data_IF_829757861699
#
_entry.id   IF_829757861699
#
_cell.length_a   1.000
_cell.length_b   1.000
_cell.length_c   1.000
_cell.angle_alpha   90.00
_cell.angle_beta   90.00
_cell.angle_gamma   90.00
#
_symmetry.space_group_name_H-M   'P 1'
#
loop_
_entity.id
_entity.type
_entity.pdbx_description
1 polymer ?
#
# COMPACT_ATOMS: atom_id res chain seq x y z
N UNK A 1 14.53 0.36 17.44
CA UNK A 1 13.75 0.36 15.88
C UNK A 1 14.70 0.84 15.10
N UNK A 2 15.72 1.60 14.96
CA UNK A 2 16.39 1.83 13.71
C UNK A 2 17.09 1.12 12.96
N UNK A 3 17.74 0.19 14.31
CA UNK A 3 19.32 -0.82 14.09
C UNK A 3 18.83 -2.09 13.61
N UNK A 4 17.28 -2.93 13.87
CA UNK A 4 16.60 -3.57 13.46
C UNK A 4 16.09 -3.67 12.30
N UNK A 5 15.91 -2.29 11.66
CA UNK A 5 15.23 -1.86 9.90
C UNK A 5 16.77 -1.31 9.14
N UNK A 6 17.97 -1.56 9.97
CA UNK A 6 19.05 -0.92 8.90
C UNK A 6 19.11 0.14 8.48
N UNK A 7 18.56 1.57 9.24
CA UNK A 7 18.37 3.16 8.92
C UNK A 7 18.77 3.73 10.38
N UNK A 8 19.17 4.64 10.15
CA UNK A 8 19.84 5.56 11.57
C UNK A 8 18.84 6.16 12.53
N UNK A 9 18.99 6.05 13.59
CA UNK A 9 17.99 6.78 14.40
C UNK A 9 17.79 8.53 14.11
N UNK A 10 18.35 9.03 13.66
CA UNK A 10 18.03 10.18 13.55
C UNK A 10 16.73 10.29 12.13
N UNK A 11 17.36 9.62 11.22
CA UNK A 11 15.99 9.39 10.01
C UNK A 11 14.82 8.61 10.13
N UNK A 12 14.71 7.66 10.93
CA UNK A 12 13.44 6.97 11.81
C UNK A 12 12.89 8.16 12.32
N UNK A 13 13.52 9.06 13.26
CA UNK A 13 12.60 10.06 13.79
C UNK A 13 12.13 11.21 12.75
N UNK A 14 12.97 11.31 11.78
CA UNK A 14 12.30 12.22 10.92
C UNK A 14 10.96 11.83 9.98
N UNK A 15 10.92 10.46 9.85
CA UNK A 15 9.84 9.80 9.71
C UNK A 15 8.44 9.81 10.48
N UNK A 16 9.02 9.76 11.85
CA UNK A 16 8.13 9.39 12.96
C UNK A 16 7.24 10.60 13.00
N UNK A 17 8.21 11.68 12.75
CA UNK A 17 7.66 13.16 12.95
C UNK A 17 6.91 13.77 11.55
N UNK A 18 6.79 12.77 10.27
CA UNK A 18 6.26 13.62 8.96
C UNK A 18 7.45 14.37 7.92
N UNK A 19 8.81 14.21 8.51
CA UNK A 19 10.07 15.39 8.20
C UNK A 19 10.17 14.81 6.82
N UNK A 20 10.04 13.56 6.82
CA UNK A 20 10.47 13.01 5.74
C UNK A 20 9.28 11.75 4.94
N UNK A 21 10.17 11.25 3.82
CA UNK A 21 9.12 10.52 3.18
C UNK A 21 9.90 8.94 3.81
N UNK A 22 8.74 8.44 4.19
CA UNK A 22 8.30 6.95 4.04
C UNK A 22 9.79 5.71 3.32
N UNK A 23 10.27 5.15 4.25
CA UNK A 23 11.42 4.27 3.39
C UNK A 23 10.92 3.55 2.45
N UNK A 24 11.86 2.64 1.82
CA UNK A 24 11.55 2.22 0.56
C UNK A 24 10.80 1.20 1.17
N UNK A 25 10.12 -0.01 0.11
CA UNK A 25 9.51 -1.36 0.53
C UNK A 25 10.05 -2.66 1.50
N UNK A 26 11.43 -2.54 1.10
CA UNK A 26 12.29 -3.51 1.94
C UNK A 26 12.52 -3.00 3.33
N UNK A 27 12.85 -1.82 3.40
CA UNK A 27 12.70 -1.35 4.73
C UNK A 27 11.09 -1.20 5.37
N UNK A 28 10.28 -0.77 4.94
CA UNK A 28 8.25 -1.08 5.09
C UNK A 28 8.31 -3.07 5.65
N UNK A 29 8.92 -3.80 4.71
CA UNK A 29 8.81 -5.23 4.79
C UNK A 29 9.27 -5.76 6.16
N UNK A 30 10.75 -4.99 6.46
CA UNK A 30 11.37 -5.09 7.63
C UNK A 30 10.56 -4.40 9.01
N UNK A 31 9.90 -3.48 8.72
CA UNK A 31 9.23 -2.21 9.85
C UNK A 31 8.19 -3.33 10.34
N UNK A 32 7.27 -4.05 9.32
CA UNK A 32 5.99 -4.85 9.61
C UNK A 32 6.25 -6.28 10.55
N UNK A 33 7.39 -6.81 10.01
CA UNK A 33 8.36 -8.12 11.08
C UNK A 33 8.17 -7.52 12.47
N UNK A 34 9.09 -6.23 11.94
CA UNK A 34 9.65 -6.11 13.60
C UNK A 34 8.41 -5.25 14.76
N UNK A 35 7.48 -4.96 14.33
CA UNK A 35 6.52 -4.44 14.98
C UNK A 35 5.52 -5.31 15.09
N UNK A 36 5.31 -6.54 14.36
CA UNK A 36 4.47 -7.64 14.24
C UNK A 36 3.02 -7.53 13.74
N UNK A 37 2.77 -6.56 13.24
CA UNK A 37 1.65 -6.10 12.15
C UNK A 37 1.04 -7.49 11.63
N UNK A 38 -0.40 -7.43 12.13
CA UNK A 38 -1.41 -8.20 11.20
C UNK A 38 -1.29 -7.72 9.85
N UNK A 39 -1.64 -8.82 8.67
CA UNK A 39 -2.13 -7.81 7.87
C UNK A 39 -2.92 -7.08 7.17
N UNK A 40 -3.77 -6.70 8.09
CA UNK A 40 -4.73 -5.51 7.74
C UNK A 40 -4.00 -4.28 8.13
N UNK A 41 -3.03 -4.06 9.06
CA UNK A 41 -2.24 -3.06 9.62
C UNK A 41 -0.79 -2.80 9.19
N UNK A 42 -0.40 -4.08 8.31
CA UNK A 42 0.91 -3.86 7.07
C UNK A 42 0.28 -2.88 5.94
N UNK A 43 -0.89 -3.48 5.65
CA UNK A 43 -1.87 -3.11 4.04
C UNK A 43 -2.05 -1.51 4.49
N UNK A 44 -2.51 -0.91 5.87
CA UNK A 44 -2.62 0.08 6.01
C UNK A 44 -1.39 1.20 5.95
N UNK A 45 -0.41 0.35 6.54
CA UNK A 45 0.93 1.15 6.66
C UNK A 45 1.36 1.07 5.29
N UNK A 46 1.27 0.94 4.05
CA UNK A 46 1.42 1.09 2.87
C UNK A 46 0.74 1.85 2.34
N UNK A 47 -1.01 1.72 2.63
CA UNK A 47 -1.69 2.74 2.10
C UNK A 47 -1.25 4.13 2.62
N UNK A 48 -0.68 4.62 3.69
CA UNK A 48 -0.06 5.40 4.51
C UNK A 48 1.27 5.54 3.52
N UNK A 49 1.83 4.92 3.11
CA UNK A 49 3.07 5.03 2.44
C UNK A 49 3.14 5.51 1.24
N UNK A 50 2.32 5.14 0.77
CA UNK A 50 1.84 5.55 -0.38
C UNK A 50 1.08 7.00 -0.65
N UNK A 51 0.25 7.58 -0.04
CA UNK A 51 0.01 8.54 0.02
C UNK A 51 0.90 9.19 0.63
N UNK A 52 1.85 9.41 1.34
CA UNK A 52 2.92 10.59 1.70
C UNK A 52 3.45 10.62 0.73
N UNK A 53 3.82 9.62 -0.48
CA UNK A 53 4.40 9.92 -1.46
C UNK A 53 3.34 10.46 -2.69
N UNK A 54 2.41 10.78 -2.70
CA UNK A 54 0.95 10.96 -3.91
C UNK A 54 0.84 9.96 -4.97
N UNK A 55 0.92 8.59 -4.03
CA UNK A 55 1.34 7.25 -5.25
C UNK A 55 0.50 6.24 -4.58
N UNK A 56 -0.11 5.31 -5.28
CA UNK A 56 -0.31 3.96 -4.55
C UNK A 56 0.46 3.44 -3.88
N UNK A 57 -0.42 2.22 -2.93
CA UNK A 57 0.73 2.00 -2.02
C UNK A 57 2.01 1.18 -2.70
N UNK A 58 3.27 1.28 -2.00
CA UNK A 58 4.06 0.56 -2.79
C UNK A 58 4.43 -1.01 -3.55
N UNK A 59 2.88 -1.88 -2.59
CA UNK A 59 2.84 -3.25 -3.39
C UNK A 59 2.22 -2.98 -4.89
N UNK A 60 1.46 -2.50 -4.73
CA UNK A 60 0.43 -2.53 -6.08
C UNK A 60 0.80 -2.35 -7.14
N UNK A 61 1.93 -1.50 -7.55
CA UNK A 61 2.48 -0.64 -8.69
C UNK A 61 3.13 -1.77 -9.34
N UNK A 62 3.50 -3.08 -8.74
CA UNK A 62 3.84 -3.96 -9.56
C UNK A 62 2.86 -4.91 -10.13
N UNK A 63 1.56 -4.93 -9.37
CA UNK A 63 0.36 -5.69 -9.97
C UNK A 63 -0.29 -5.41 -10.99
N UNK A 64 -0.40 -3.90 -10.81
CA UNK A 64 -0.90 -2.86 -12.15
C UNK A 64 0.03 -3.04 -13.18
N UNK A 65 1.11 -2.97 -12.85
CA UNK A 65 2.15 -2.60 -14.65
C UNK A 65 2.14 -4.15 -15.10
N UNK A 66 2.02 -5.35 -14.28
CA UNK A 66 2.41 -6.72 -14.63
C UNK A 66 1.29 -7.16 -15.63
N UNK A 67 0.20 -6.60 -15.75
CA UNK A 67 -1.50 -6.87 -15.88
C UNK A 67 -2.19 -5.88 -16.58
N UNK A 68 -2.07 -5.65 -17.99
CA UNK A 68 -2.66 -4.31 -18.71
C UNK A 68 -4.26 -4.32 -18.64
N UNK A 69 -5.11 -6.00 -18.57
CA UNK A 69 -6.06 -5.64 -18.33
C UNK A 69 -6.39 -4.77 -16.91
N UNK A 70 -5.73 -5.07 -15.72
CA UNK A 70 -5.90 -4.22 -14.61
C UNK A 70 -6.03 -2.31 -14.68
N UNK A 71 -4.90 -1.69 -15.67
CA UNK A 71 -5.20 -0.75 -15.72
C UNK A 71 -5.90 -0.47 -16.86
N UNK A 72 -6.59 -1.11 -17.52
CA UNK A 72 -7.75 -1.07 -18.53
C UNK A 72 -8.94 -0.99 -17.61
N UNK A 73 -9.29 -2.01 -16.66
CA UNK A 73 -10.39 -1.58 -15.59
C UNK A 73 -10.37 -0.44 -14.98
N UNK A 74 -9.31 -0.69 -14.40
CA UNK A 74 -8.94 1.38 -13.48
C UNK A 74 -9.44 1.79 -14.24
N UNK A 75 -9.15 2.47 -15.39
CA UNK A 75 -9.46 3.52 -16.41
C UNK A 75 -11.08 3.07 -16.57
N UNK A 76 -11.57 2.59 -17.38
CA UNK A 76 -12.89 1.99 -17.49
C UNK A 76 -14.07 2.94 -15.93
N UNK A 77 -13.37 2.25 -15.13
CA UNK A 77 -13.94 2.80 -14.00
C UNK A 77 -14.01 3.83 -13.46
N UNK A 78 -12.84 4.43 -13.94
CA UNK A 78 -12.75 6.14 -13.60
C UNK A 78 -13.73 6.44 -14.59
N UNK A 79 -13.62 6.24 -15.70
CA UNK A 79 -14.18 7.19 -16.62
C UNK A 79 -15.72 6.57 -16.66
N UNK A 80 -16.37 5.62 -16.40
CA UNK A 80 -17.53 5.34 -15.43
C UNK A 80 -17.80 5.88 -13.69
N UNK A 81 -17.21 6.99 -13.74
CA UNK A 81 -17.21 7.66 -11.95
C UNK A 81 -17.91 6.31 -11.54
N UNK A 82 -17.34 5.47 -11.06
CA UNK A 82 -17.55 3.55 -10.41
C UNK A 82 -17.23 4.31 -8.98
N UNK A 83 -18.22 4.58 -8.42
CA UNK A 83 -18.21 4.77 -6.44
C UNK A 83 -17.53 4.37 -5.43
N UNK A 84 -17.18 3.88 -4.81
CA UNK A 84 -17.04 2.73 -3.23
C UNK A 84 -18.59 1.89 -3.21
N UNK A 85 -19.15 1.80 -3.68
CA UNK A 85 -20.76 1.03 -3.51
C UNK A 85 -20.44 0.37 -4.42
N UNK A 86 -19.66 0.39 -5.97
CA UNK A 86 -19.33 -0.49 -7.38
C UNK A 86 -18.64 -1.26 -6.96
N UNK A 87 -17.36 -0.60 -6.16
CA UNK A 87 -16.10 -1.57 -6.22
C UNK A 87 -16.36 -2.19 -4.77
N UNK A 88 -17.24 -2.14 -3.60
CA UNK A 88 -17.68 -2.91 -2.51
C UNK A 88 -18.22 -4.40 -3.04
N UNK A 89 -18.93 -3.76 -4.20
CA UNK A 89 -20.14 -5.26 -4.90
C UNK A 89 -19.05 -6.07 -5.93
N UNK A 90 -17.95 -5.85 -6.25
CA UNK A 90 -16.97 -5.79 -7.25
C UNK A 90 -16.16 -7.22 -6.49
N UNK A 91 -15.09 -6.53 -5.52
CA UNK A 91 -14.47 -6.84 -4.06
C UNK A 91 -15.23 -7.86 -3.43
N UNK A 92 -16.60 -8.27 -3.33
CA UNK A 92 -17.66 -8.95 -2.66
C UNK A 92 -18.05 -10.20 -3.91
N UNK A 93 -18.17 -9.60 -4.77
CA UNK A 93 -18.10 -11.13 -5.91
C UNK A 93 -17.04 -11.54 -6.42
N UNK A 94 -15.54 -11.25 -6.18
CA UNK A 94 -14.89 -12.04 -6.21
C UNK A 94 -14.19 -12.94 -5.03
N UNK A 95 -14.30 -12.21 -3.92
CA UNK A 95 -14.30 -13.15 -2.89
C UNK A 95 -15.19 -14.39 -2.41
N UNK A 96 -16.42 -14.45 -3.35
CA UNK A 96 -17.88 -15.04 -3.50
C UNK A 96 -17.16 -16.26 -4.18
N UNK A 97 -16.08 -15.98 -5.30
CA UNK A 97 -16.20 -16.57 -6.26
C UNK A 97 -14.88 -18.12 -5.79
N UNK A 98 -14.50 -17.40 -4.87
CA UNK A 98 -12.64 -18.08 -4.07
C UNK A 98 -13.22 -18.94 -3.43
N UNK A 99 -14.35 -18.97 -2.56
CA UNK A 99 -15.22 -19.94 -1.90
C UNK A 99 -15.95 -20.60 -2.34
#
# INVERSE_FOLDING_TARGET
MAERIGISAPYLSDIEKDRHNPPEMDKLELISHVLLLSEDEKSTMLDLAGRKRNSVAPDLPGYIMEREYVSAALRTARDLDAGEEEWMKFVAELKKRKG
#
